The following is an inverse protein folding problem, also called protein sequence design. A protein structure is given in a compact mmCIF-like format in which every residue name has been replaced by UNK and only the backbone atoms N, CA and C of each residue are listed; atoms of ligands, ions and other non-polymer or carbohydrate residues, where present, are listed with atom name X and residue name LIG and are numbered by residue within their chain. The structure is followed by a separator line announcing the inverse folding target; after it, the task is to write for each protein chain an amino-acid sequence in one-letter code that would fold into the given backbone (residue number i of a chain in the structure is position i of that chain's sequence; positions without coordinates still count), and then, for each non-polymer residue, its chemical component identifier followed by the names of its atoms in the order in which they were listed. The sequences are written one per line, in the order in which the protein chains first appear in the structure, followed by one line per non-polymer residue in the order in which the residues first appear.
data_IF_744187723923
#
_entry.id   IF_744187723923
#
_cell.length_a   1.000
_cell.length_b   1.000
_cell.length_c   1.000
_cell.angle_alpha   90.00
_cell.angle_beta   90.00
_cell.angle_gamma   90.00
#
_symmetry.space_group_name_H-M   'P 1'
#
loop_
_entity.id
_entity.type
_entity.pdbx_description
1 polymer ?
#
# COMPACT_ATOMS: atom_id res chain seq x y z
N UNK A 1 -12.53 18.17 -17.49
CA UNK A 1 -11.29 18.11 -17.85
C UNK A 1 -10.95 17.78 -16.58
N UNK A 2 -10.11 16.58 -16.35
CA UNK A 2 -9.16 16.73 -15.05
C UNK A 2 -7.74 16.28 -15.83
N UNK A 3 -7.18 17.28 -14.96
CA UNK A 3 -5.62 17.62 -15.52
C UNK A 3 -4.44 16.01 -15.80
N UNK A 4 -3.97 16.56 -17.39
CA UNK A 4 -2.96 15.52 -17.42
C UNK A 4 -2.25 15.86 -16.71
N UNK A 5 -1.53 15.02 -15.86
CA UNK A 5 -0.27 15.34 -15.36
C UNK A 5 -0.10 15.80 -13.78
N UNK A 6 0.46 14.85 -12.98
CA UNK A 6 1.28 14.23 -13.11
C UNK A 6 1.58 12.83 -12.28
N UNK A 7 2.40 12.14 -12.63
CA UNK A 7 2.51 10.85 -11.66
C UNK A 7 2.54 10.95 -10.36
N UNK A 8 1.90 11.46 -9.54
CA UNK A 8 1.93 11.25 -8.11
C UNK A 8 1.90 10.44 -7.64
N UNK A 9 3.44 9.85 -7.16
CA UNK A 9 3.22 8.40 -6.37
C UNK A 9 2.14 8.23 -5.33
N UNK A 10 1.48 7.36 -5.91
CA UNK A 10 0.43 7.39 -4.22
C UNK A 10 0.24 5.98 -3.73
N UNK A 11 0.76 5.72 -2.48
CA UNK A 11 0.40 4.85 -1.74
C UNK A 11 -0.33 5.18 -0.65
N UNK A 12 -1.57 4.35 -0.54
CA UNK A 12 -2.81 4.10 -0.01
C UNK A 12 -2.10 2.99 0.76
N UNK A 13 -2.71 3.01 2.50
CA UNK A 13 -3.40 2.22 3.15
C UNK A 13 -4.57 2.36 3.57
N UNK A 14 -5.18 1.25 3.59
CA UNK A 14 -6.57 0.87 3.91
C UNK A 14 -6.63 -0.18 5.43
N UNK A 15 -7.54 -0.05 6.36
CA UNK A 15 -7.55 -0.59 7.79
C UNK A 15 -8.90 -0.27 8.31
N UNK A 16 -8.94 -0.92 9.66
CA UNK A 16 -9.54 -0.99 10.39
C UNK A 16 -8.53 -0.33 12.52
N UNK A 17 -9.69 0.85 12.52
CA UNK A 17 -9.14 1.09 14.32
C UNK A 17 -9.96 0.57 14.89
N UNK A 18 -9.12 -0.20 16.39
CA UNK A 18 -9.91 -0.44 17.39
C UNK A 18 -9.62 -0.03 18.47
N UNK A 19 -9.77 1.17 19.01
CA UNK A 19 -9.32 2.49 20.22
C UNK A 19 -7.84 2.79 19.59
N UNK A 20 -7.17 2.60 20.36
CA UNK A 20 -5.32 3.36 20.13
C UNK A 20 -4.39 2.20 19.27
N UNK A 21 -5.21 1.71 18.80
CA UNK A 21 -5.09 0.28 17.83
C UNK A 21 -5.39 0.50 16.53
N UNK A 22 -4.68 0.95 15.43
CA UNK A 22 -4.80 0.57 13.71
C UNK A 22 -4.31 -0.35 13.84
N UNK A 23 -5.11 -1.19 12.55
CA UNK A 23 -4.45 -2.26 11.62
C UNK A 23 -4.61 -2.26 10.29
N UNK A 24 -3.44 -2.67 9.32
CA UNK A 24 -3.86 -2.15 7.91
C UNK A 24 -4.53 -3.48 7.37
N UNK A 25 -5.35 -3.23 6.44
CA UNK A 25 -5.93 -4.79 6.04
C UNK A 25 -5.71 -4.60 4.20
N UNK A 26 -5.40 -3.60 3.78
CA UNK A 26 -5.26 -3.38 2.51
C UNK A 26 -3.77 -2.23 2.04
N UNK A 27 -3.47 -2.80 1.16
CA UNK A 27 -2.37 -1.56 0.61
C UNK A 27 -2.64 -1.36 -0.80
N UNK A 28 -2.58 -0.24 -1.38
CA UNK A 28 -2.35 0.12 -3.14
C UNK A 28 -1.69 1.21 -3.18
N UNK A 29 -0.38 0.64 -4.11
CA UNK A 29 0.73 1.43 -4.38
C UNK A 29 0.79 1.49 -6.10
N UNK A 30 1.10 2.81 -6.50
CA UNK A 30 1.04 3.09 -7.59
C UNK A 30 2.38 4.58 -7.71
N UNK A 31 3.43 3.87 -8.58
CA UNK A 31 4.47 5.23 -8.77
C UNK A 31 5.08 5.03 -10.01
N UNK A 32 5.96 6.16 -10.36
CA UNK A 32 6.85 6.05 -11.42
C UNK A 32 7.58 6.84 -10.74
N UNK A 33 8.94 5.70 -11.02
CA UNK A 33 10.45 5.78 -10.72
C UNK A 33 11.45 6.38 -12.34
N UNK A 34 12.88 6.65 -11.36
CA UNK A 34 13.67 6.93 -12.59
C UNK A 34 13.22 6.01 -13.67
N UNK A 35 13.46 4.35 -13.69
CA UNK A 35 14.04 2.95 -14.10
C UNK A 35 12.24 2.54 -14.60
N UNK A 36 11.22 3.62 -14.33
CA UNK A 36 9.94 2.60 -14.76
C UNK A 36 8.88 3.00 -13.57
N UNK A 37 7.69 2.73 -14.14
CA UNK A 37 6.75 2.59 -12.99
C UNK A 37 6.58 1.10 -12.57
N UNK A 38 5.98 0.93 -10.98
CA UNK A 38 5.73 -0.06 -10.21
C UNK A 38 4.89 0.20 -10.19
N UNK A 39 3.40 -1.10 -9.90
CA UNK A 39 2.67 -1.30 -8.83
C UNK A 39 3.37 -2.57 -7.94
N UNK A 40 2.07 -1.82 -7.42
CA UNK A 40 2.19 -3.40 -5.86
C UNK A 40 0.98 -3.13 -5.01
N UNK A 41 0.10 -4.18 -4.54
CA UNK A 41 -1.13 -4.06 -4.10
C UNK A 41 -1.38 -5.53 -2.46
N UNK A 42 -1.92 -5.06 -2.19
CA UNK A 42 -2.26 -6.07 -1.19
C UNK A 42 -3.84 -6.54 -0.57
N UNK A 43 -4.65 -7.06 -0.62
CA UNK A 43 -6.13 -7.33 -0.32
C UNK A 43 -6.03 -8.76 0.20
N UNK A 44 -7.24 -8.79 1.21
CA UNK A 44 -7.88 -9.11 1.71
C UNK A 44 -8.78 -10.31 0.55
N UNK A 45 -8.33 -11.82 1.06
CA UNK A 45 -9.31 -12.76 0.22
C UNK A 45 -9.76 -13.89 1.45
N UNK A 46 -10.70 -14.61 0.95
CA UNK A 46 -11.10 -15.80 1.51
C UNK A 46 -10.12 -16.74 1.60
N UNK A 47 -8.63 -16.77 1.43
CA UNK A 47 -7.95 -17.74 1.88
C UNK A 47 -6.83 -17.01 2.67
N UNK A 48 -6.67 -15.92 2.87
CA UNK A 48 -5.30 -15.25 3.09
C UNK A 48 -5.61 -13.25 3.08
N UNK A 49 -3.88 -13.30 2.40
CA UNK A 49 -3.96 -12.06 1.72
C UNK A 49 -3.29 -12.18 0.04
N UNK A 50 -3.84 -11.63 -0.94
CA UNK A 50 -3.68 -11.49 -2.19
C UNK A 50 -2.21 -10.41 -1.93
N UNK A 51 -1.45 -10.42 -2.27
CA UNK A 51 -0.22 -9.78 -3.03
C UNK A 51 -0.03 -9.69 -4.27
N UNK A 52 0.51 -8.59 -4.84
CA UNK A 52 0.78 -8.35 -6.21
C UNK A 52 1.93 -7.47 -6.12
N UNK A 53 3.01 -7.49 -7.09
CA UNK A 53 3.80 -6.52 -7.30
C UNK A 53 4.35 -6.87 -8.88
N UNK A 54 4.05 -6.00 -9.91
CA UNK A 54 4.09 -5.73 -10.84
C UNK A 54 3.67 -7.14 -11.78
N UNK A 55 4.01 -8.29 -12.09
CA UNK A 55 3.75 -9.06 -13.01
C UNK A 55 3.68 -10.51 -11.90
N UNK A 56 4.40 -10.35 -10.49
CA UNK A 56 4.50 -11.46 -9.63
C UNK A 56 3.40 -10.64 -8.73
N UNK A 57 3.13 -12.08 -8.37
CA UNK A 57 1.93 -12.44 -7.11
C UNK A 57 2.05 -13.94 -6.41
N UNK A 58 1.66 -13.55 -5.27
CA UNK A 58 1.26 -14.47 -4.92
C UNK A 58 0.18 -14.57 -3.43
N UNK A 59 -0.33 -15.85 -2.21
CA UNK A 59 -1.06 -15.55 -1.37
C UNK A 59 -0.05 -15.92 -0.17
N UNK A 60 -0.49 -15.12 0.95
CA UNK A 60 0.38 -15.23 2.51
C UNK A 60 -0.83 -15.30 3.64
N UNK A 61 -0.58 -15.58 4.63
CA UNK A 61 -1.38 -16.00 5.75
C UNK A 61 -2.01 -14.82 6.14
N UNK A 62 -0.74 -13.43 6.16
CA UNK A 62 -1.73 -12.58 7.52
C UNK A 62 -1.02 -11.04 6.26
N UNK A 63 -1.60 -10.17 6.80
CA UNK A 63 -0.99 -8.48 5.96
C UNK A 63 1.08 -8.52 6.21
N UNK A 64 0.90 -8.83 7.22
CA UNK A 64 2.56 -8.31 7.14
C UNK A 64 3.29 -9.69 6.28
N UNK A 65 2.38 -10.58 6.54
CA UNK A 65 3.44 -11.76 5.62
C UNK A 65 3.83 -11.34 4.34
N UNK A 66 2.45 -10.74 3.40
CA UNK A 66 2.19 -10.06 2.44
C UNK A 66 3.50 -8.64 2.16
N UNK A 67 3.19 -8.14 3.01
CA UNK A 67 4.19 -6.76 3.23
C UNK A 67 5.06 -6.92 3.22
N UNK A 68 6.09 -7.72 4.13
CA UNK A 68 7.17 -8.23 3.71
C UNK A 68 7.96 -9.14 2.24
N UNK A 69 6.55 -9.08 1.44
CA UNK A 69 6.70 -9.66 -0.10
C UNK A 69 6.86 -7.79 -0.83
N UNK A 70 6.74 -6.97 -0.16
CA UNK A 70 6.65 -5.06 -1.53
C UNK A 70 7.94 -5.44 -0.93
N UNK A 71 8.22 -3.95 -2.20
CA UNK A 71 9.65 -3.64 -2.23
C UNK A 71 10.54 -2.69 -0.99
N UNK A 72 11.20 -2.66 -1.24
CA UNK A 72 12.08 -2.32 0.05
C UNK A 72 11.77 -1.33 0.28
N UNK A 73 11.57 -0.02 -0.68
CA UNK A 73 11.71 1.28 -0.51
C UNK A 73 9.90 1.54 -0.33
N UNK A 74 9.25 0.71 -0.52
CA UNK A 74 7.44 0.78 0.86
C UNK A 74 7.56 -0.16 1.87
N UNK A 75 8.83 -0.84 2.21
CA UNK A 75 8.61 -1.52 3.79
C UNK A 75 9.49 -0.66 4.71
N UNK A 76 10.53 -0.56 4.27
CA UNK A 76 11.60 0.61 5.26
C UNK A 76 11.77 1.53 4.07
N UNK A 77 11.14 2.74 4.28
CA UNK A 77 11.64 3.71 3.34
C UNK A 77 12.61 4.53 3.62
N UNK A 78 13.53 5.03 3.16
CA UNK A 78 14.77 6.18 3.44
C UNK A 78 14.31 7.54 4.30
N UNK A 79 13.23 7.99 4.03
CA UNK A 79 12.55 9.19 4.80
C UNK A 79 11.01 8.81 5.08
N UNK A 80 10.28 9.17 5.70
CA UNK A 80 8.95 9.10 6.05
C UNK A 80 8.66 10.44 6.67
N UNK A 81 7.30 10.75 5.51
CA UNK A 81 6.52 12.01 6.37
C UNK A 81 5.68 11.67 6.55
N UNK A 82 4.96 12.07 7.68
CA UNK A 82 3.71 11.95 7.77
C UNK A 82 2.69 12.87 7.55
N UNK A 83 1.68 12.46 6.59
CA UNK A 83 0.77 12.90 5.71
C UNK A 83 -0.44 13.44 6.82
N UNK A 84 -1.24 14.63 6.58
CA UNK A 84 -2.52 14.84 7.79
C UNK A 84 -3.30 13.56 7.48
N UNK A 85 -3.41 13.14 8.81
CA UNK A 85 -4.46 11.92 9.19
C UNK A 85 -5.39 12.82 9.13
N UNK A 86 -6.80 12.38 8.03
CA UNK A 86 -8.02 12.31 7.46
C UNK A 86 -8.96 11.31 8.60
N UNK A 87 -9.61 11.75 9.62
CA UNK A 87 -10.55 11.31 10.43
C UNK A 87 -11.58 11.69 9.86
N UNK A 88 -11.97 10.71 8.82
CA UNK A 88 -13.96 11.34 8.40
C UNK A 88 -14.04 11.43 10.28
N UNK A 89 -15.13 12.77 10.02
CA UNK A 89 -15.36 12.97 11.12
C UNK A 89 -16.59 12.11 12.08
N UNK A 90 -17.22 11.96 13.09
CA UNK A 90 -17.93 11.20 13.97
C UNK A 90 -19.82 11.58 13.60
#
# INVERSE_FOLDING_TARGET
MFNAGEPDNAISFTGYCKGDRCKATSLFFSGTFRDGYLFAKIEPTESGFKWTVDDREGLAKSFDEAFAKMPAFLTNPDHEEDGPVWKENE
#
